data_IF_154601505842
#
_entry.id   IF_154601505842
#
_cell.length_a   1.000
_cell.length_b   1.000
_cell.length_c   1.000
_cell.angle_alpha   90.00
_cell.angle_beta   90.00
_cell.angle_gamma   90.00
#
_symmetry.space_group_name_H-M   'P 1'
#
loop_
_entity.id
_entity.type
_entity.pdbx_description
1 polymer ?
#
# COMPACT_ATOMS: atom_id res chain seq x y z
N UNK A 1 -32.74 -28.74 17.22
CA UNK A 1 -31.60 -29.22 16.92
C UNK A 1 -30.37 -28.42 16.18
N UNK A 2 -31.06 -28.28 14.96
CA UNK A 2 -30.44 -27.51 14.00
C UNK A 2 -30.32 -25.91 14.89
N UNK A 3 -30.93 -25.37 15.14
CA UNK A 3 -30.62 -23.67 15.66
C UNK A 3 -29.45 -23.98 16.97
N UNK A 4 -29.01 -24.88 17.64
CA UNK A 4 -27.89 -24.93 18.24
C UNK A 4 -27.01 -25.30 18.07
N UNK A 5 -26.43 -26.31 16.74
CA UNK A 5 -25.84 -26.16 16.03
C UNK A 5 -25.60 -24.85 15.25
N UNK A 6 -26.07 -24.08 14.71
CA UNK A 6 -25.76 -22.99 13.90
C UNK A 6 -25.20 -21.74 15.27
N UNK A 7 -26.13 -21.86 16.36
CA UNK A 7 -25.29 -21.08 17.10
C UNK A 7 -23.72 -21.39 17.62
N UNK A 8 -23.58 -22.62 17.89
CA UNK A 8 -22.42 -23.00 18.29
C UNK A 8 -21.45 -23.34 17.04
N UNK A 9 -21.77 -23.25 16.15
CA UNK A 9 -20.77 -23.11 14.74
C UNK A 9 -20.52 -20.94 14.56
N UNK A 10 -21.49 -20.68 14.51
CA UNK A 10 -21.17 -18.76 14.75
C UNK A 10 -20.24 -18.54 15.77
N UNK A 11 -20.41 -18.84 17.20
CA UNK A 11 -19.76 -18.88 18.24
C UNK A 11 -18.05 -19.35 18.10
N UNK A 12 -18.08 -20.30 17.41
CA UNK A 12 -16.86 -21.05 17.14
C UNK A 12 -15.79 -19.84 15.97
N UNK A 13 -16.85 -19.77 15.05
CA UNK A 13 -16.81 -18.40 13.90
C UNK A 13 -16.18 -16.83 14.36
N UNK A 14 -16.47 -16.80 15.41
CA UNK A 14 -16.49 -15.70 16.46
C UNK A 14 -15.54 -15.41 17.40
N UNK A 15 -15.82 -16.62 18.15
CA UNK A 15 -13.91 -16.71 18.75
C UNK A 15 -12.61 -16.54 17.99
N UNK A 16 -13.26 -17.27 16.89
CA UNK A 16 -11.44 -17.67 15.81
C UNK A 16 -11.51 -16.25 15.04
N UNK A 17 -12.22 -15.71 14.66
CA UNK A 17 -12.30 -13.84 14.27
C UNK A 17 -11.57 -13.00 15.59
N UNK A 18 -11.98 -13.33 17.05
CA UNK A 18 -11.30 -12.43 17.97
C UNK A 18 -9.94 -12.41 18.20
N UNK A 19 -9.49 -14.47 18.32
CA UNK A 19 -8.28 -14.67 17.99
C UNK A 19 -7.10 -14.15 16.79
N UNK A 20 -8.14 -14.22 16.10
CA UNK A 20 -7.65 -13.77 14.76
C UNK A 20 -6.65 -12.30 14.89
N UNK A 21 -7.29 -11.68 15.25
CA UNK A 21 -7.87 -9.91 15.16
C UNK A 21 -6.94 -9.66 16.89
N UNK A 22 -6.64 -10.34 17.73
CA UNK A 22 -5.86 -10.19 18.69
C UNK A 22 -4.83 -10.25 18.28
N UNK A 23 -4.13 -11.57 17.49
CA UNK A 23 -2.94 -11.87 17.16
C UNK A 23 -2.18 -10.59 16.02
N UNK A 24 -3.23 -10.18 15.34
CA UNK A 24 -3.10 -9.20 14.28
C UNK A 24 -2.45 -7.59 14.94
N UNK A 25 -3.30 -7.31 15.99
CA UNK A 25 -2.71 -6.46 16.88
C UNK A 25 -1.58 -6.33 17.76
N UNK A 26 -1.60 -7.47 18.26
CA UNK A 26 -0.35 -7.89 19.07
C UNK A 26 0.93 -7.92 17.71
N UNK A 27 0.92 -8.21 17.29
CA UNK A 27 2.14 -8.17 15.72
C UNK A 27 1.90 -6.71 15.44
N UNK A 28 1.09 -5.79 15.45
CA UNK A 28 1.09 -4.69 14.97
C UNK A 28 1.85 -3.94 16.02
N UNK A 29 1.62 -4.08 17.50
CA UNK A 29 2.28 -3.46 18.39
C UNK A 29 3.68 -3.32 18.12
N UNK A 30 3.75 -4.98 18.31
CA UNK A 30 5.52 -5.74 18.17
C UNK A 30 6.60 -4.88 16.94
N UNK A 31 5.75 -4.71 15.71
CA UNK A 31 6.32 -3.81 15.07
C UNK A 31 6.82 -2.48 15.64
N UNK A 32 5.78 -1.88 16.04
CA UNK A 32 5.68 -0.46 16.07
C UNK A 32 6.16 -0.07 16.86
N UNK A 33 6.59 -0.72 18.24
CA UNK A 33 7.42 -0.62 19.59
C UNK A 33 9.56 -1.19 19.20
N UNK A 34 9.73 -1.67 18.01
CA UNK A 34 10.83 -1.54 17.31
C UNK A 34 11.26 -0.96 16.03
N UNK A 35 10.13 0.38 15.52
CA UNK A 35 10.61 1.47 14.83
C UNK A 35 11.01 2.86 15.72
N UNK A 36 12.31 3.19 15.10
CA UNK A 36 12.59 4.28 15.34
C UNK A 36 13.12 4.71 13.84
N UNK A 37 12.78 5.74 13.62
CA UNK A 37 13.16 6.76 12.53
C UNK A 37 14.61 6.97 12.43
N UNK A 38 14.75 6.59 11.09
CA UNK A 38 16.51 6.37 10.42
C UNK A 38 17.09 4.89 11.24
N UNK A 39 16.43 4.01 11.99
CA UNK A 39 17.20 2.89 12.42
C UNK A 39 17.34 2.26 10.63
N UNK A 40 18.71 1.43 10.71
CA UNK A 40 19.28 0.30 10.03
C UNK A 40 18.59 -1.06 10.32
N UNK A 41 17.98 -0.78 9.54
CA UNK A 41 17.16 -2.67 9.55
C UNK A 41 17.17 -3.04 8.24
N UNK A 42 16.59 -4.67 8.36
CA UNK A 42 16.05 -5.24 6.40
C UNK A 42 14.85 -5.63 6.35
N UNK A 43 14.35 -5.41 5.59
CA UNK A 43 13.36 -6.16 5.02
C UNK A 43 12.81 -6.67 4.08
N UNK A 44 12.40 -7.75 3.70
CA UNK A 44 11.77 -8.75 3.12
C UNK A 44 10.15 -9.29 2.29
N UNK A 45 9.68 -9.57 1.02
CA UNK A 45 8.31 -10.15 0.96
C UNK A 45 8.13 -10.14 -0.58
N UNK A 46 7.23 -9.97 -0.91
CA UNK A 46 6.81 -10.11 -2.15
C UNK A 46 5.89 -8.70 -2.46
N UNK A 47 6.94 -8.33 -3.92
CA UNK A 47 6.07 -7.32 -4.47
C UNK A 47 4.32 -7.18 -5.00
N UNK A 48 4.05 -6.64 -4.00
CA UNK A 48 2.56 -6.72 -4.38
C UNK A 48 1.88 -5.83 -5.52
N UNK A 49 2.69 -4.55 -5.16
CA UNK A 49 2.06 -3.83 -6.45
C UNK A 49 2.99 -2.36 -6.44
N UNK A 50 3.28 -1.37 -7.32
CA UNK A 50 4.74 -0.68 -7.20
C UNK A 50 3.89 0.80 -7.72
N UNK A 51 4.33 1.90 -8.14
CA UNK A 51 3.87 2.92 -7.81
C UNK A 51 4.91 4.06 -8.04
N UNK A 52 5.02 5.18 -9.09
CA UNK A 52 6.03 5.99 -9.90
C UNK A 52 6.12 6.94 -9.16
N UNK A 53 6.94 7.20 -8.29
CA UNK A 53 6.94 8.86 -7.07
C UNK A 53 8.16 9.87 -8.56
N UNK A 54 8.04 11.15 -8.10
CA UNK A 54 9.32 11.74 -8.42
C UNK A 54 10.55 11.48 -8.79
N UNK A 55 11.09 10.70 -7.52
CA UNK A 55 12.43 10.66 -6.97
C UNK A 55 12.08 9.27 -6.96
N UNK A 56 11.56 8.21 -6.86
CA UNK A 56 11.72 6.92 -6.13
C UNK A 56 10.37 6.13 -6.42
N UNK A 57 10.69 4.26 -7.12
CA UNK A 57 9.32 4.03 -7.25
C UNK A 57 8.78 3.62 -5.64
N UNK A 58 7.74 4.15 -5.88
CA UNK A 58 6.99 3.47 -4.17
C UNK A 58 6.96 1.78 -4.22
N UNK A 59 7.04 0.66 -3.73
CA UNK A 59 6.56 -0.81 -4.20
C UNK A 59 6.16 -1.04 -2.19
N UNK A 60 5.14 -1.24 -2.89
CA UNK A 60 4.18 -2.18 -1.84
C UNK A 60 4.73 -3.78 -1.20
N UNK A 61 5.37 -4.22 -0.17
CA UNK A 61 5.97 -5.50 0.15
C UNK A 61 4.46 -5.85 0.82
N UNK A 62 4.47 -7.12 0.47
CA UNK A 62 3.19 -8.24 1.50
C UNK A 62 4.06 -9.37 1.40
N UNK A 63 3.27 -10.17 2.65
CA UNK A 63 3.81 -11.53 3.47
C UNK A 63 5.19 -10.95 3.79
N UNK A 64 5.46 -9.84 4.52
CA UNK A 64 6.97 -9.00 4.80
C UNK A 64 7.28 -9.37 6.19
N UNK A 65 8.40 -9.66 6.22
CA UNK A 65 8.87 -9.57 7.29
C UNK A 65 10.51 -8.11 7.37
N UNK A 66 10.35 -7.54 8.84
CA UNK A 66 11.34 -7.02 9.80
C UNK A 66 12.36 -7.65 10.43
N UNK A 67 13.64 -7.19 9.92
CA UNK A 67 15.07 -7.72 10.17
C UNK A 67 15.55 -6.42 11.37
N UNK A 68 15.06 -5.80 12.48
CA UNK A 68 16.15 -5.09 13.22
C UNK A 68 17.10 -5.71 14.35
N UNK A 69 18.23 -5.67 14.17
CA UNK A 69 19.47 -5.95 14.78
C UNK A 69 19.40 -7.57 14.94
N UNK A 70 18.96 -8.09 16.21
CA UNK A 70 18.64 -9.67 15.75
C UNK A 70 17.23 -9.95 15.98
N UNK A 71 16.53 -9.30 15.91
CA UNK A 71 14.96 -9.13 16.14
C UNK A 71 14.57 -9.30 14.33
N UNK A 72 13.16 -10.64 14.88
CA UNK A 72 12.78 -10.94 12.87
C UNK A 72 11.16 -10.52 13.75
N UNK A 73 10.30 -10.04 13.16
CA UNK A 73 8.66 -9.69 13.18
C UNK A 73 8.02 -10.30 11.51
N UNK A 74 7.33 -10.88 11.73
CA UNK A 74 6.10 -10.64 10.47
C UNK A 74 5.56 -9.45 10.29
N UNK A 75 5.57 -8.58 9.37
CA UNK A 75 4.57 -7.24 9.35
C UNK A 75 3.79 -7.44 8.06
N UNK A 76 2.62 -6.64 8.33
CA UNK A 76 1.07 -7.31 7.42
C UNK A 76 1.77 -5.89 5.65
N UNK A 77 1.91 -5.61 5.77
CA UNK A 77 2.44 -4.77 4.65
C UNK A 77 3.57 -3.73 4.79
N UNK A 78 4.53 -3.43 3.83
CA UNK A 78 5.74 -2.04 3.97
C UNK A 78 5.77 -1.64 3.07
N UNK A 79 5.64 -0.08 2.82
CA UNK A 79 5.77 0.74 2.18
C UNK A 79 7.37 0.78 1.80
N UNK A 80 7.89 0.43 0.68
CA UNK A 80 9.10 0.46 0.22
C UNK A 80 9.84 1.27 -0.83
N UNK A 81 10.66 2.36 -0.54
CA UNK A 81 10.87 3.36 -1.72
C UNK A 81 11.96 2.79 -2.30
N UNK A 82 12.49 2.57 -3.78
CA UNK A 82 13.29 2.07 -3.90
C UNK A 82 13.90 3.04 -5.84
N UNK A 83 14.71 2.89 -5.97
CA UNK A 83 15.74 3.08 -7.25
C UNK A 83 15.60 1.98 -7.93
N UNK A 84 15.79 0.70 -8.21
CA UNK A 84 16.05 -0.13 -8.43
C UNK A 84 14.97 -0.95 -9.23
N UNK A 85 14.71 -1.05 -10.62
CA UNK A 85 13.70 -1.89 -11.29
C UNK A 85 13.50 -3.43 -10.37
N UNK A 86 11.86 -3.48 -10.42
CA UNK A 86 11.22 -4.80 -9.48
C UNK A 86 10.38 -5.39 -10.43
N UNK A 87 9.84 -6.46 -10.44
CA UNK A 87 8.22 -6.39 -11.24
C UNK A 87 7.50 -6.99 -10.12
N UNK A 88 5.85 -6.90 -10.38
CA UNK A 88 5.15 -7.54 -9.01
C UNK A 88 4.92 -8.76 -9.28
N UNK A 89 5.21 -9.55 -8.33
CA UNK A 89 5.19 -10.60 -8.29
C UNK A 89 6.87 -11.55 -7.84
N UNK A 90 7.86 -10.47 -7.61
CA UNK A 90 8.85 -10.61 -7.30
C UNK A 90 9.26 -10.70 -5.69
N UNK A 91 10.14 -11.89 -4.95
CA UNK A 91 10.39 -11.73 -3.84
C UNK A 91 11.69 -10.93 -3.37
N UNK A 92 11.97 -10.17 -2.84
CA UNK A 92 12.79 -9.40 -2.50
C UNK A 92 13.07 -9.02 -1.36
N UNK A 93 14.60 -8.96 -1.14
CA UNK A 93 15.28 -8.81 0.48
C UNK A 93 16.17 -7.38 0.02
N UNK A 94 15.52 -6.24 1.07
CA UNK A 94 16.27 -4.82 0.67
C UNK A 94 16.93 -4.23 2.38
N UNK A 95 17.93 -3.86 2.43
CA UNK A 95 18.46 -3.45 3.40
C UNK A 95 18.19 -1.71 3.41
N UNK A 96 18.41 -1.15 4.61
CA UNK A 96 18.04 0.20 4.19
C UNK A 96 17.45 1.13 5.63
N UNK A 97 16.84 2.02 5.73
CA UNK A 97 16.24 2.84 6.78
C UNK A 97 14.66 2.95 6.85
N UNK A 98 14.58 2.94 8.38
CA UNK A 98 13.48 2.75 8.94
C UNK A 98 12.45 4.16 8.74
N UNK A 99 11.15 4.14 8.31
CA UNK A 99 10.61 5.50 8.85
C UNK A 99 9.01 5.15 9.32
N UNK A 100 8.72 5.78 10.06
CA UNK A 100 7.64 5.42 10.84
C UNK A 100 6.40 6.26 9.90
N UNK A 101 4.90 6.17 9.88
CA UNK A 101 4.00 7.24 9.48
C UNK A 101 4.00 8.25 10.39
N UNK A 102 3.69 9.52 10.05
CA UNK A 102 3.31 10.68 10.16
C UNK A 102 1.78 10.78 10.77
N UNK A 103 1.32 11.45 12.17
CA UNK A 103 -0.06 12.03 11.85
C UNK A 103 -0.02 13.19 11.41
N UNK A 104 -1.42 13.61 10.82
CA UNK A 104 -1.61 14.92 10.51
C UNK A 104 -1.10 15.65 11.77
N UNK A 105 -0.44 17.02 11.58
CA UNK A 105 0.31 18.02 12.41
C UNK A 105 -0.64 19.23 12.38
N UNK A 106 -1.76 18.83 11.55
CA UNK A 106 -2.85 19.83 12.22
C UNK A 106 -4.14 19.53 11.50
N UNK A 107 -5.36 20.16 11.87
CA UNK A 107 -6.47 19.71 11.27
C UNK A 107 -6.40 20.25 9.85
N UNK A 108 -7.16 19.44 9.51
CA UNK A 108 -7.28 18.87 7.70
C UNK A 108 -6.26 18.79 6.81
N UNK A 109 -4.63 18.34 8.03
CA UNK A 109 -3.71 18.15 6.80
C UNK A 109 -3.73 16.36 6.53
N UNK A 110 -2.84 16.22 5.32
CA UNK A 110 -3.18 14.60 4.87
C UNK A 110 -2.89 14.52 6.13
N UNK A 111 -3.58 13.10 6.76
CA UNK A 111 -3.06 12.20 8.11
C UNK A 111 -2.58 10.76 7.52
N UNK A 112 -0.96 10.89 7.25
CA UNK A 112 -0.20 9.98 6.17
C UNK A 112 -0.45 8.84 7.91
N UNK A 113 -0.48 8.43 8.70
CA UNK A 113 -0.96 7.17 9.63
C UNK A 113 -1.91 6.75 9.59
N UNK A 114 -2.98 7.74 9.25
CA UNK A 114 -3.86 7.18 8.92
C UNK A 114 -4.69 6.64 8.09
N UNK A 115 -4.12 7.02 6.76
CA UNK A 115 -4.38 6.54 5.49
C UNK A 115 -3.47 5.30 5.57
N UNK A 116 -2.60 4.84 5.56
CA UNK A 116 -1.71 3.81 5.46
C UNK A 116 -1.71 2.78 6.64
N UNK A 117 -2.21 3.28 7.68
CA UNK A 117 -2.44 1.75 8.45
C UNK A 117 -4.11 1.16 8.18
N UNK A 118 -4.98 2.14 7.59
CA UNK A 118 -6.29 1.73 7.25
C UNK A 118 -5.88 0.78 5.96
N UNK A 119 -5.00 0.76 4.98
CA UNK A 119 -4.64 -0.21 4.01
C UNK A 119 -3.13 -0.73 4.69
N UNK A 120 -3.45 -1.05 5.46
CA UNK A 120 -2.89 -2.06 6.67
C UNK A 120 -1.02 -2.16 6.28
N UNK A 121 -0.50 -1.24 6.22
CA UNK A 121 1.01 -0.56 6.04
C UNK A 121 1.44 -0.19 6.98
N UNK A 122 2.09 -0.55 7.41
CA UNK A 122 3.09 -1.08 9.22
C UNK A 122 3.68 0.13 9.02
N UNK A 123 4.81 0.79 8.28
CA UNK A 123 5.89 1.52 8.09
C UNK A 123 6.24 2.07 7.04
N UNK A 124 6.95 2.93 6.27
CA UNK A 124 7.82 3.20 5.43
C UNK A 124 9.33 2.90 5.42
N UNK A 125 9.94 2.28 4.10
CA UNK A 125 10.69 2.17 4.44
C UNK A 125 11.88 2.65 2.89
N UNK A 126 12.82 3.49 3.49
CA UNK A 126 13.65 3.76 2.81
C UNK A 126 15.24 2.52 1.71
N UNK A 127 14.61 2.24 0.95
CA UNK A 127 16.14 0.57 0.60
C UNK A 127 17.02 1.55 -0.24
N UNK A 128 18.16 0.84 0.07
CA UNK A 128 19.63 1.36 -0.35
C UNK A 128 20.32 -0.07 -1.03
N UNK A 129 20.31 -1.30 -1.10
CA UNK A 129 20.61 -1.94 -1.41
C UNK A 129 19.28 -3.10 -1.55
N UNK A 130 19.48 -3.84 -2.63
CA UNK A 130 18.14 -4.67 -2.78
C UNK A 130 18.92 -5.85 -3.58
N UNK A 131 18.15 -7.19 -2.94
CA UNK A 131 18.55 -8.38 -3.56
C UNK A 131 17.26 -9.40 -3.78
N UNK A 132 17.42 -10.00 -5.12
CA UNK A 132 16.34 -11.01 -5.53
C UNK A 132 16.15 -12.35 -5.05
N UNK A 133 15.31 -12.73 -3.90
CA UNK A 133 15.36 -13.72 -3.20
C UNK A 133 14.70 -14.60 -4.54
N UNK A 134 13.61 -14.47 -5.58
CA UNK A 134 13.41 -14.60 -6.45
C UNK A 134 12.84 -13.39 -7.37
N UNK A 135 13.06 -14.33 -8.57
CA UNK A 135 11.98 -13.08 -10.27
C UNK A 135 10.80 -13.63 -10.49
N UNK A 136 10.12 -14.50 -9.82
CA UNK A 136 9.17 -14.61 -10.33
C UNK A 136 7.93 -13.60 -10.49
N UNK A 137 7.53 -13.85 -11.53
CA UNK A 137 6.94 -12.02 -11.90
C UNK A 137 5.44 -13.30 -12.19
N UNK A 138 4.33 -11.88 -11.34
CA UNK A 138 2.58 -12.23 -11.88
C UNK A 138 2.55 -11.60 -13.10
N UNK A 139 2.90 -12.03 -13.78
CA UNK A 139 2.96 -11.63 -15.16
C UNK A 139 1.57 -10.76 -15.76
N UNK A 140 0.52 -11.22 -15.54
CA UNK A 140 -1.12 -10.66 -15.33
C UNK A 140 -0.48 -9.16 -14.84
N UNK A 141 -0.49 -9.36 -13.79
CA UNK A 141 -0.74 -8.05 -12.78
C UNK A 141 0.69 -7.03 -13.13
N UNK A 142 1.50 -7.67 -13.38
CA UNK A 142 2.66 -6.47 -14.01
C UNK A 142 2.27 -6.42 -15.94
N UNK A 143 1.95 -6.75 -16.38
CA UNK A 143 1.48 -6.67 -17.69
C UNK A 143 -0.16 -5.57 -17.65
N UNK A 144 -0.83 -5.59 -16.32
CA UNK A 144 -1.92 -4.83 -16.21
C UNK A 144 -1.14 -3.16 -15.40
N UNK A 145 0.21 -3.07 -14.79
CA UNK A 145 0.94 -2.17 -14.25
C UNK A 145 1.40 -1.35 -15.66
N UNK A 146 2.04 -2.18 -16.49
CA UNK A 146 2.39 -1.73 -17.37
C UNK A 146 1.59 -0.83 -18.50
N UNK A 147 0.41 -1.48 -18.42
CA UNK A 147 -0.87 -0.60 -19.54
C UNK A 147 -1.36 0.27 -18.83
N UNK A 148 -1.78 0.56 -17.68
CA UNK A 148 -1.96 1.83 -17.19
C UNK A 148 -1.12 2.90 -17.04
N UNK A 149 0.42 2.60 -17.12
CA UNK A 149 1.31 3.51 -17.28
C UNK A 149 1.06 4.09 -18.53
N UNK A 150 1.58 2.58 -19.74
CA UNK A 150 1.53 3.92 -21.54
C UNK A 150 0.07 4.63 -21.41
N UNK A 151 -1.01 4.56 -20.77
CA UNK A 151 -2.28 5.44 -20.82
C UNK A 151 -1.94 6.82 -19.95
N UNK A 152 -1.44 6.64 -18.44
CA UNK A 152 -1.09 8.07 -17.89
C UNK A 152 -0.04 8.49 -18.31
N UNK A 153 0.79 8.35 -19.16
CA UNK A 153 2.01 8.77 -20.35
C UNK A 153 0.90 9.38 -21.48
N UNK A 154 0.37 8.70 -22.38
CA UNK A 154 -0.40 9.13 -23.24
C UNK A 154 -1.33 10.49 -23.07
N UNK A 155 -2.20 10.46 -21.65
CA UNK A 155 -2.44 11.66 -21.19
C UNK A 155 -1.77 12.48 -20.79
N UNK A 156 -1.11 12.86 -20.47
CA UNK A 156 0.25 13.74 -19.63
C UNK A 156 0.71 14.33 -21.12
N UNK A 157 0.94 13.49 -22.26
CA UNK A 157 1.73 13.99 -23.39
C UNK A 157 0.74 14.69 -23.92
N UNK A 158 -1.36 14.40 -24.51
CA UNK A 158 -1.69 14.97 -25.13
C UNK A 158 -2.71 15.83 -24.55
N UNK A 159 -2.45 16.09 -22.89
CA UNK A 159 -3.80 16.71 -22.69
C UNK A 159 -2.00 17.86 -21.69
N UNK A 160 -3.33 18.71 -20.76
CA UNK A 160 -2.38 19.24 -20.23
C UNK A 160 -2.63 18.82 -18.57
N UNK A 161 -1.74 18.53 -17.50
CA UNK A 161 -1.87 18.27 -16.26
C UNK A 161 -2.83 18.09 -15.71
N UNK A 162 -3.49 19.22 -15.40
CA UNK A 162 -5.49 19.08 -14.72
C UNK A 162 -5.99 18.05 -15.42
N UNK A 163 -6.31 18.04 -16.82
CA UNK A 163 -7.25 17.25 -17.55
C UNK A 163 -6.59 15.62 -17.25
N UNK A 164 -5.13 15.60 -17.53
CA UNK A 164 -4.93 14.29 -17.25
C UNK A 164 -4.92 13.93 -15.89
N UNK A 165 -4.87 14.46 -15.44
CA UNK A 165 -5.11 14.10 -13.10
C UNK A 165 -6.13 13.35 -13.14
N UNK A 166 -7.32 14.26 -13.80
CA UNK A 166 -8.53 14.06 -14.02
C UNK A 166 -8.94 12.89 -14.88
N UNK A 167 -8.51 12.37 -15.74
CA UNK A 167 -9.12 11.63 -16.73
C UNK A 167 -8.09 10.03 -16.01
N UNK A 168 -6.84 10.15 -15.29
CA UNK A 168 -6.15 9.38 -14.64
C UNK A 168 -7.06 8.86 -13.57
N UNK A 169 -7.71 9.68 -13.06
CA UNK A 169 -8.13 9.39 -11.91
C UNK A 169 -9.53 8.26 -12.19
N UNK A 170 -10.44 9.31 -13.10
CA UNK A 170 -12.09 8.48 -13.67
C UNK A 170 -11.57 7.21 -14.65
N UNK A 171 -10.83 7.07 -15.41
CA UNK A 171 -10.24 5.79 -15.82
C UNK A 171 -9.66 4.86 -15.40
N UNK A 172 -8.76 4.98 -14.52
CA UNK A 172 -7.05 4.19 -14.48
C UNK A 172 -7.67 3.91 -12.44
N UNK A 173 -8.14 4.77 -12.00
CA UNK A 173 -8.11 4.71 -10.77
C UNK A 173 -7.24 5.33 -9.98
N UNK A 174 -6.36 6.16 -11.05
CA UNK A 174 -4.69 6.60 -10.18
C UNK A 174 -5.16 8.32 -9.73
N UNK A 175 -4.66 8.22 -8.76
CA UNK A 175 -5.04 9.65 -8.16
C UNK A 175 -3.93 10.29 -7.80
N UNK A 176 -2.82 9.68 -8.72
CA UNK A 176 -1.10 10.04 -8.21
C UNK A 176 -1.09 11.54 -8.62
N UNK A 177 -1.56 11.81 -9.74
CA UNK A 177 -1.61 13.06 -10.94
C UNK A 177 -2.97 14.15 -10.28
N UNK A 178 -3.96 13.81 -9.20
CA UNK A 178 -4.59 14.08 -9.27
C UNK A 178 -4.41 15.55 -8.56
N UNK A 179 -4.38 16.65 -8.53
CA UNK A 179 -4.35 17.98 -7.99
C UNK A 179 -4.93 18.31 -6.18
N UNK A 180 -4.63 18.70 -5.30
CA UNK A 180 -4.98 19.03 -4.02
C UNK A 180 -6.37 20.03 -4.33
N UNK A 181 -5.92 20.79 -5.14
CA UNK A 181 -7.09 21.89 -5.62
C UNK A 181 -8.11 21.38 -6.37
N UNK A 182 -8.18 20.75 -7.33
CA UNK A 182 -9.07 20.43 -8.17
C UNK A 182 -10.12 18.72 -7.28
N UNK A 183 -9.44 18.03 -6.21
CA UNK A 183 -9.92 17.19 -5.30
C UNK A 183 -10.70 17.95 -4.56
N UNK A 184 -10.41 19.34 -4.10
CA UNK A 184 -11.41 20.45 -3.25
C UNK A 184 -12.56 20.29 -4.08
N UNK A 185 -11.99 21.01 -5.29
CA UNK A 185 -13.43 21.51 -5.86
C UNK A 185 -14.43 20.62 -5.79
N UNK A 186 -14.15 19.57 -6.38
CA UNK A 186 -14.82 18.21 -6.62
C UNK A 186 -15.95 18.39 -5.27
N UNK A 187 -15.15 17.78 -4.02
CA UNK A 187 -15.65 17.93 -2.94
C UNK A 187 -16.51 18.95 -2.77
N UNK A 188 -16.85 20.56 -2.92
CA UNK A 188 -17.27 21.44 -2.57
C UNK A 188 -18.51 21.59 -3.40
N UNK A 189 -18.38 21.02 -4.52
CA UNK A 189 -19.41 20.89 -5.68
C UNK A 189 -20.57 19.39 -5.65
N UNK A 190 -19.95 18.63 -4.59
CA UNK A 190 -20.45 17.35 -3.68
C UNK A 190 -20.30 15.79 -5.26
N UNK A 191 -19.75 16.52 -6.36
CA UNK A 191 -19.31 15.31 -7.36
C UNK A 191 -18.37 14.57 -6.85
N UNK A 192 -17.94 14.72 -5.76
CA UNK A 192 -16.35 14.13 -5.48
C UNK A 192 -16.86 12.25 -5.09
N UNK A 193 -18.16 12.12 -5.56
CA UNK A 193 -18.14 10.37 -6.18
C UNK A 193 -17.70 10.14 -7.26
N UNK A 194 -17.80 11.26 -8.73
CA UNK A 194 -16.94 11.03 -9.99
C UNK A 194 -15.75 10.79 -9.72
N UNK A 195 -14.88 11.73 -8.91
CA UNK A 195 -13.50 11.02 -8.58
C UNK A 195 -13.65 9.66 -8.39
N UNK A 196 -14.50 8.75 -7.33
CA UNK A 196 -14.14 8.01 -6.61
C UNK A 196 -15.35 6.73 -8.24
N UNK A 197 -15.85 7.01 -9.46
CA UNK A 197 -16.54 6.12 -9.86
C UNK A 197 -15.66 5.17 -10.64
N UNK A 198 -14.37 5.12 -10.55
CA UNK A 198 -13.35 4.30 -11.15
C UNK A 198 -12.47 3.55 -10.26
N UNK A 199 -12.90 2.44 -10.18
CA UNK A 199 -12.86 1.36 -9.12
C UNK A 199 -13.73 0.50 -9.26
N UNK A 200 -13.74 -0.62 -10.21
CA UNK A 200 -14.81 -1.72 -9.82
C UNK A 200 -14.08 -2.06 -8.33
N UNK A 201 -15.17 -2.28 -7.61
CA UNK A 201 -14.42 -2.76 -6.52
C UNK A 201 -14.49 -4.13 -6.30
N UNK A 202 -13.16 -4.51 -6.01
CA UNK A 202 -12.27 -5.85 -5.96
C UNK A 202 -11.60 -6.07 -7.44
N UNK A 203 -10.44 -5.53 -7.44
CA UNK A 203 -9.24 -6.58 -7.71
C UNK A 203 -8.34 -6.61 -6.71
N UNK A 204 -8.77 -7.27 -5.42
CA UNK A 204 -7.66 -7.57 -4.78
C UNK A 204 -7.00 -8.85 -5.45
N UNK A 205 -6.13 -8.56 -6.94
CA UNK A 205 -4.96 -9.74 -7.51
C UNK A 205 -4.02 -9.33 -6.54
#
# INVERSE_FOLDING_TARGET
>A
MQGIVYAVTFSVIFVLGICHMQNAIKSHQAVESLLEDGEKAAVWGTVSKKEEGAKSTKIYLKHCNLRVEEKQLPCRQILVYLNTDVSVGNIIYVNGTVKTLEPARNEGNFDEKNFYESQGTDFKFYGETVQFISRDTDRFAEFLYQKKREVIQLYQKTMGAETAGVLSTMVLGDRQLLEPEIKSLYQKTGISHILAISGVKTLKL
#
